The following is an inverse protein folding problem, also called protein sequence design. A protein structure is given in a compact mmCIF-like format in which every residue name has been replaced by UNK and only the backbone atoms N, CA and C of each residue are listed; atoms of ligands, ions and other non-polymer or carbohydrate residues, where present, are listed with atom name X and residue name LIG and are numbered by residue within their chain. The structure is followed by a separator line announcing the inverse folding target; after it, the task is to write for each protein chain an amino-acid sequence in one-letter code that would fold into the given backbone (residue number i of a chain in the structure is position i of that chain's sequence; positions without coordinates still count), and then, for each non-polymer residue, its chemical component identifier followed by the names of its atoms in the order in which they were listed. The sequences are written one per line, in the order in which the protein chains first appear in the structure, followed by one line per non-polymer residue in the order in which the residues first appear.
data_IF_983523762202
#
_entry.id   IF_983523762202
#
_cell.length_a   1.000
_cell.length_b   1.000
_cell.length_c   1.000
_cell.angle_alpha   90.00
_cell.angle_beta   90.00
_cell.angle_gamma   90.00
#
_symmetry.space_group_name_H-M   'P 1'
#
loop_
_entity.id
_entity.type
_entity.pdbx_description
1 polymer ?
#
# COMPACT_ATOMS: atom_id res chain seq x y z
N UNK A 1 -37.90 2.11 39.65
CA UNK A 1 -37.51 2.70 40.83
C UNK A 1 -35.87 3.40 40.47
N UNK A 2 -35.42 4.02 39.81
CA UNK A 2 -35.08 5.45 40.16
C UNK A 2 -34.12 5.19 40.55
N UNK A 3 -32.19 5.21 40.12
CA UNK A 3 -31.53 6.60 40.70
C UNK A 3 -30.65 6.73 39.79
N UNK A 4 -31.17 7.85 39.45
CA UNK A 4 -29.99 9.14 38.51
C UNK A 4 -29.60 10.17 39.94
N UNK A 5 -28.17 9.99 39.80
CA UNK A 5 -27.47 11.34 40.34
C UNK A 5 -26.16 10.62 40.50
N UNK A 6 -25.68 11.44 39.87
CA UNK A 6 -24.07 11.98 40.48
C UNK A 6 -23.03 13.19 39.06
N UNK A 7 -23.91 14.15 38.79
CA UNK A 7 -23.58 15.07 38.16
C UNK A 7 -22.20 15.64 39.19
N UNK A 8 -21.09 15.37 38.84
CA UNK A 8 -20.27 16.68 39.55
C UNK A 8 -19.70 17.86 38.11
N UNK A 9 -19.97 18.87 38.71
CA UNK A 9 -19.55 19.94 37.69
C UNK A 9 -18.23 20.34 38.84
N UNK A 10 -17.34 20.37 38.28
CA UNK A 10 -16.04 21.53 38.66
C UNK A 10 -14.92 21.03 37.72
N UNK A 11 -14.41 21.61 36.81
CA UNK A 11 -12.96 22.41 36.90
C UNK A 11 -13.08 23.11 35.58
N UNK A 12 -13.66 23.65 35.54
CA UNK A 12 -13.66 25.13 34.55
C UNK A 12 -12.18 25.88 34.83
N UNK A 13 -10.81 25.14 34.07
CA UNK A 13 -9.67 26.14 34.12
C UNK A 13 -9.51 26.64 33.15
N UNK A 14 -9.76 28.03 32.78
CA UNK A 14 -9.16 29.38 32.42
C UNK A 14 -7.76 29.07 32.30
N UNK A 15 -7.05 28.77 31.54
CA UNK A 15 -5.97 29.66 31.42
C UNK A 15 -5.64 30.25 29.61
N UNK A 16 -6.25 31.32 29.90
CA UNK A 16 -5.22 32.17 28.70
C UNK A 16 -4.23 32.78 28.92
N UNK A 17 -3.48 32.44 27.93
CA UNK A 17 -2.10 32.69 27.80
C UNK A 17 -1.85 33.52 26.28
N UNK A 18 -1.90 34.32 25.65
CA UNK A 18 -1.70 35.05 25.11
C UNK A 18 -0.28 35.32 25.04
N UNK A 19 0.34 34.34 23.80
CA UNK A 19 1.94 34.23 22.92
C UNK A 19 2.20 34.83 21.93
N UNK A 20 2.49 36.19 21.56
CA UNK A 20 2.59 36.36 20.12
C UNK A 20 4.13 36.15 20.13
N UNK A 21 4.35 35.23 19.35
CA UNK A 21 5.91 35.32 18.76
C UNK A 21 5.85 34.97 16.99
N UNK A 22 5.99 36.20 16.58
CA UNK A 22 6.68 36.21 15.08
C UNK A 22 7.77 35.76 15.50
N UNK A 23 7.73 34.63 14.18
CA UNK A 23 9.10 34.22 14.05
C UNK A 23 9.38 33.83 12.03
N UNK A 24 9.85 34.63 11.73
CA UNK A 24 9.67 34.61 9.95
C UNK A 24 11.02 33.71 10.03
N UNK A 25 11.08 32.59 9.70
CA UNK A 25 12.33 32.03 9.06
C UNK A 25 12.07 31.72 7.27
N UNK A 26 12.91 32.42 7.10
CA UNK A 26 13.19 32.80 5.74
C UNK A 26 14.01 31.03 5.26
N UNK A 27 13.51 30.17 4.71
CA UNK A 27 13.81 28.96 4.12
C UNK A 27 14.24 29.77 2.66
N UNK A 28 15.74 29.87 2.72
CA UNK A 28 16.63 29.80 1.65
C UNK A 28 15.67 28.32 -0.16
N UNK A 29 15.32 28.94 -0.95
CA UNK A 29 14.90 28.24 -1.85
C UNK A 29 16.45 28.04 -2.55
N UNK A 30 16.49 26.20 -2.45
CA UNK A 30 17.32 25.63 -3.07
C UNK A 30 17.08 25.54 -4.91
N UNK A 31 17.82 26.72 -5.22
CA UNK A 31 17.61 26.48 -6.81
C UNK A 31 18.47 25.81 -7.46
N UNK A 32 18.56 24.94 -7.65
CA UNK A 32 19.45 24.07 -8.17
C UNK A 32 19.50 24.31 -9.78
N UNK A 33 20.70 25.00 -10.60
CA UNK A 33 20.91 25.35 -11.51
C UNK A 33 21.21 24.37 -12.50
N UNK A 34 20.31 24.32 -13.45
CA UNK A 34 20.54 23.08 -14.68
C UNK A 34 22.35 22.72 -14.83
N UNK A 35 22.97 21.75 -14.93
CA UNK A 35 24.39 21.86 -15.54
C UNK A 35 24.47 22.30 -17.33
N UNK A 36 24.95 23.24 -17.17
CA UNK A 36 25.23 23.70 -19.11
C UNK A 36 25.97 22.68 -19.61
N UNK A 37 25.14 22.60 -20.80
CA UNK A 37 25.81 21.77 -22.37
C UNK A 37 27.37 21.79 -22.38
N UNK A 38 28.07 20.62 -21.94
CA UNK A 38 29.36 20.90 -22.96
C UNK A 38 29.60 20.36 -24.26
N UNK A 39 30.18 20.77 -25.18
CA UNK A 39 30.03 20.87 -26.39
C UNK A 39 30.91 19.66 -27.15
N UNK A 40 30.47 19.16 -28.36
CA UNK A 40 31.25 17.76 -28.79
C UNK A 40 32.85 18.48 -28.91
N UNK A 41 33.34 17.23 -29.13
CA UNK A 41 34.40 17.33 -30.14
C UNK A 41 34.10 16.21 -31.39
N UNK A 42 34.18 16.64 -32.92
CA UNK A 42 34.04 15.89 -33.79
C UNK A 42 35.43 15.38 -33.61
N UNK A 43 35.37 13.57 -34.11
CA UNK A 43 36.42 12.63 -34.65
C UNK A 43 36.10 11.36 -35.07
N UNK A 44 35.60 11.71 -36.47
CA UNK A 44 36.87 10.42 -36.78
C UNK A 44 35.61 9.23 -37.38
N UNK A 45 35.24 9.45 -38.63
CA UNK A 45 34.84 7.89 -39.16
C UNK A 45 36.04 6.86 -39.33
N UNK A 46 35.17 5.48 -39.12
CA UNK A 46 35.76 4.38 -39.76
C UNK A 46 34.74 3.02 -39.87
N UNK A 47 34.04 2.77 -40.38
CA UNK A 47 33.46 1.31 -41.16
C UNK A 47 32.29 1.00 -40.73
N UNK A 48 31.08 1.38 -42.02
CA UNK A 48 30.19 0.46 -42.07
C UNK A 48 30.08 -1.26 -41.67
N UNK A 49 29.49 -1.58 -40.75
CA UNK A 49 28.72 -2.82 -40.77
C UNK A 49 27.29 -2.38 -40.75
N UNK A 50 26.86 -3.43 -41.52
CA UNK A 50 25.80 -3.27 -41.62
C UNK A 50 25.13 -4.82 -40.63
N UNK A 51 24.32 -3.45 -39.93
CA UNK A 51 23.33 -4.46 -38.99
C UNK A 51 21.94 -3.45 -39.14
N UNK A 52 21.19 -5.05 -39.73
CA UNK A 52 19.56 -4.11 -40.08
C UNK A 52 19.13 -3.74 -38.45
N UNK A 53 18.07 -2.98 -38.83
CA UNK A 53 17.43 -2.25 -37.09
C UNK A 53 16.93 -3.67 -37.21
N UNK A 54 16.84 -3.98 -35.25
CA UNK A 54 15.69 -4.91 -34.88
C UNK A 54 14.25 -4.66 -35.63
N UNK A 55 13.28 -5.81 -35.72
CA UNK A 55 12.35 -5.48 -35.98
C UNK A 55 11.43 -4.38 -34.57
N UNK A 56 10.77 -3.29 -35.89
CA UNK A 56 9.73 -2.68 -35.11
C UNK A 56 8.85 -3.53 -33.87
N UNK A 57 9.36 -3.82 -32.85
CA UNK A 57 8.10 -3.96 -31.86
C UNK A 57 6.56 -3.05 -32.12
N UNK A 58 5.54 -3.67 -32.31
CA UNK A 58 4.13 -2.91 -32.48
C UNK A 58 3.95 -2.50 -31.26
N UNK A 59 3.37 -1.11 -31.00
CA UNK A 59 2.86 -0.70 -30.04
C UNK A 59 2.03 -1.66 -28.91
N UNK A 60 0.84 -2.76 -29.84
CA UNK A 60 0.44 -3.37 -29.21
C UNK A 60 1.29 -4.35 -28.11
N UNK A 61 2.52 -4.87 -29.04
CA UNK A 61 3.34 -5.80 -27.58
C UNK A 61 3.92 -4.96 -26.82
N UNK A 62 4.25 -3.78 -26.76
CA UNK A 62 4.81 -3.32 -25.50
C UNK A 62 3.74 -3.17 -24.62
N UNK A 63 2.21 -2.71 -25.43
CA UNK A 63 1.11 -2.98 -24.35
C UNK A 63 0.87 -4.01 -23.48
N UNK A 64 0.77 -4.93 -24.43
CA UNK A 64 0.98 -6.18 -23.86
C UNK A 64 1.74 -6.58 -22.66
N UNK A 65 3.34 -6.44 -22.99
CA UNK A 65 4.58 -6.81 -21.89
C UNK A 65 4.20 -6.04 -20.60
N UNK A 66 4.25 -4.60 -20.68
CA UNK A 66 3.34 -3.87 -19.28
C UNK A 66 2.38 -4.25 -18.96
N UNK A 67 1.05 -5.11 -19.91
CA UNK A 67 -0.16 -5.82 -18.61
C UNK A 67 0.73 -7.02 -18.13
N UNK A 68 1.75 -7.58 -19.07
CA UNK A 68 2.02 -8.80 -18.08
C UNK A 68 3.13 -8.59 -17.41
N UNK A 69 3.52 -6.91 -16.64
CA UNK A 69 4.85 -7.22 -15.61
C UNK A 69 3.64 -6.17 -14.43
N UNK A 70 2.72 -5.82 -14.64
CA UNK A 70 1.67 -5.76 -13.92
C UNK A 70 0.95 -6.32 -12.77
N UNK A 71 1.12 -7.59 -12.68
CA UNK A 71 0.84 -8.60 -12.21
C UNK A 71 1.23 -10.16 -12.23
N UNK A 72 2.20 -10.55 -11.26
CA UNK A 72 2.77 -11.50 -10.75
C UNK A 72 1.71 -12.06 -9.87
N UNK A 73 0.19 -11.46 -10.44
CA UNK A 73 -0.88 -12.29 -9.64
C UNK A 73 -1.59 -13.76 -10.92
N UNK A 74 -0.90 -14.83 -10.58
CA UNK A 74 -1.35 -15.93 -11.30
C UNK A 74 -2.68 -16.08 -11.91
N UNK A 75 -2.63 -17.02 -12.83
CA UNK A 75 -4.66 -16.88 -13.55
C UNK A 75 -5.92 -17.19 -12.92
N UNK A 76 -5.41 -16.89 -11.56
CA UNK A 76 -6.77 -17.25 -10.87
C UNK A 76 -7.18 -15.72 -9.79
N UNK A 77 -6.34 -14.31 -10.19
CA UNK A 77 -6.73 -13.33 -9.80
C UNK A 77 -8.36 -12.54 -10.79
N UNK A 78 -9.06 -12.57 -9.76
CA UNK A 78 -10.29 -12.03 -10.02
C UNK A 78 -9.77 -10.25 -10.40
N UNK A 79 -10.61 -9.41 -11.69
CA UNK A 79 -10.48 -7.94 -11.54
C UNK A 79 -10.61 -7.30 -10.89
N UNK A 80 -11.66 -7.72 -9.89
CA UNK A 80 -12.00 -6.99 -8.29
C UNK A 80 -10.69 -7.11 -7.10
N UNK A 81 -9.97 -8.42 -7.33
CA UNK A 81 -8.75 -8.39 -6.06
C UNK A 81 -7.89 -6.97 -7.01
N UNK A 82 -7.18 -7.23 -8.08
CA UNK A 82 -6.19 -6.47 -9.05
C UNK A 82 -7.19 -4.48 -8.86
N UNK A 83 -8.18 -4.47 -8.83
CA UNK A 83 -8.70 -2.94 -8.81
C UNK A 83 -8.30 -2.67 -7.20
N UNK A 84 -8.74 -3.83 -6.24
CA UNK A 84 -8.48 -3.43 -4.87
C UNK A 84 -6.92 -2.94 -4.44
N UNK A 85 -5.87 -4.10 -5.31
CA UNK A 85 -4.73 -3.41 -4.92
C UNK A 85 -4.25 -2.12 -5.49
N UNK A 86 -5.01 -2.06 -6.47
CA UNK A 86 -4.63 -0.83 -7.25
C UNK A 86 -4.64 0.44 -6.05
N UNK A 87 -6.06 0.03 -6.01
CA UNK A 87 -5.97 1.36 -4.88
C UNK A 87 -5.49 1.25 -3.56
N UNK A 88 -4.88 -0.04 -2.96
CA UNK A 88 -3.92 0.33 -2.04
C UNK A 88 -2.74 0.59 -2.62
N UNK A 89 -2.08 0.55 -3.65
CA UNK A 89 -1.06 1.16 -3.89
C UNK A 89 -1.32 2.27 -4.15
N UNK A 90 -1.95 3.11 -4.97
CA UNK A 90 -2.90 4.27 -4.83
C UNK A 90 -2.78 5.35 -3.60
N UNK A 91 -2.59 4.38 -2.58
CA UNK A 91 -3.06 5.18 -1.29
C UNK A 91 -4.49 5.72 -0.28
N UNK A 92 -5.00 4.88 -1.72
CA UNK A 92 -6.52 4.45 -1.07
C UNK A 92 -6.97 3.72 -0.39
N UNK A 93 -6.86 3.64 0.78
CA UNK A 93 -6.56 2.66 1.78
C UNK A 93 -7.88 1.92 1.91
N UNK A 94 -8.98 3.07 2.27
CA UNK A 94 -10.47 3.26 2.17
C UNK A 94 -11.07 2.46 1.42
N UNK A 95 -10.73 3.20 0.26
CA UNK A 95 -11.02 2.43 -1.71
C UNK A 95 -11.06 0.85 -1.72
N UNK A 96 -9.86 0.57 -0.99
CA UNK A 96 -9.31 -0.82 -1.06
C UNK A 96 -9.54 -1.53 -0.07
N UNK A 97 -10.50 -1.48 1.28
CA UNK A 97 -10.55 -2.10 1.76
C UNK A 97 -12.09 -2.30 1.53
N UNK A 98 -13.07 -1.21 0.96
CA UNK A 98 -13.88 -1.09 0.61
C UNK A 98 -14.34 -2.61 -0.84
N UNK A 99 -13.48 -1.94 -1.72
CA UNK A 99 -13.35 -3.35 -2.93
C UNK A 99 -12.95 -3.97 -2.91
N UNK A 100 -12.36 -4.77 -2.10
CA UNK A 100 -11.57 -6.06 -1.45
C UNK A 100 -12.62 -6.83 -0.75
N UNK A 101 -13.69 -5.88 0.11
CA UNK A 101 -14.72 -6.69 0.90
C UNK A 101 -16.23 -6.56 0.08
N UNK A 102 -15.85 -6.08 -1.11
CA UNK A 102 -17.37 -6.53 -1.83
C UNK A 102 -17.59 -8.25 -2.06
N UNK A 103 -19.33 -7.93 -2.61
CA UNK A 103 -19.50 -9.57 -2.47
C UNK A 103 -18.97 -10.49 -3.50
N UNK A 104 -18.50 -10.00 -4.40
CA UNK A 104 -17.89 -11.17 -6.04
C UNK A 104 -16.18 -11.15 -5.07
N UNK A 105 -15.49 -10.97 -4.52
CA UNK A 105 -14.59 -11.15 -3.26
C UNK A 105 -14.88 -12.04 -2.64
N UNK A 106 -15.51 -12.21 -1.84
CA UNK A 106 -16.03 -12.61 -0.84
C UNK A 106 -16.79 -14.41 -1.66
N UNK A 107 -17.13 -14.40 -2.86
CA UNK A 107 -17.28 -15.42 -3.62
C UNK A 107 -16.57 -16.31 -4.23
N UNK A 108 -15.55 -15.20 -4.37
CA UNK A 108 -14.50 -15.82 -5.21
C UNK A 108 -13.32 -17.37 -4.22
N UNK A 109 -12.46 -17.98 -5.13
CA UNK A 109 -12.02 -18.75 -4.70
C UNK A 109 -11.18 -18.77 -2.78
N UNK A 110 -10.69 -19.12 -2.55
CA UNK A 110 -10.12 -19.14 -1.11
C UNK A 110 -8.72 -18.67 -1.15
N UNK A 111 -8.09 -18.67 -2.04
CA UNK A 111 -6.79 -18.10 -2.14
C UNK A 111 -7.09 -17.11 -2.48
N UNK A 112 -7.84 -16.55 -3.60
CA UNK A 112 -8.28 -14.96 -3.80
C UNK A 112 -8.51 -14.46 -2.49
N UNK A 113 -9.35 -15.26 -2.13
CA UNK A 113 -9.94 -14.02 -0.78
C UNK A 113 -8.67 -14.11 0.47
N UNK A 114 -8.19 -14.98 0.57
CA UNK A 114 -7.23 -15.16 1.35
C UNK A 114 -6.18 -13.54 1.05
N UNK A 115 -5.85 -13.49 -0.72
CA UNK A 115 -5.38 -12.27 -0.87
C UNK A 115 -5.76 -10.88 -0.43
N UNK A 116 -6.97 -10.84 -1.15
CA UNK A 116 -8.00 -10.10 -0.69
C UNK A 116 -7.82 -9.64 0.84
N UNK A 117 -8.00 -10.24 1.73
CA UNK A 117 -7.83 -10.08 3.61
C UNK A 117 -6.37 -9.62 3.76
N UNK A 118 -5.08 -9.99 3.09
CA UNK A 118 -4.13 -9.81 3.43
C UNK A 118 -3.96 -7.97 2.98
N UNK A 119 -4.43 -7.39 1.76
CA UNK A 119 -4.30 -5.82 1.54
C UNK A 119 -5.07 -5.15 2.46
N UNK A 120 -6.84 -5.92 3.01
CA UNK A 120 -7.62 -5.02 3.63
C UNK A 120 -6.85 -4.99 5.13
N UNK A 121 -5.82 -5.93 5.31
CA UNK A 121 -5.48 -6.14 6.92
C UNK A 121 -4.31 -5.15 6.63
N UNK A 122 -3.60 -4.84 5.70
CA UNK A 122 -2.46 -3.71 5.31
C UNK A 122 -3.07 -2.56 5.46
N UNK A 123 -4.20 -2.14 4.83
CA UNK A 123 -4.60 -0.99 4.83
C UNK A 123 -5.51 -0.71 5.92
N UNK A 124 -5.80 -1.45 6.61
CA UNK A 124 -5.63 -0.98 8.03
C UNK A 124 -5.14 -1.00 9.16
N UNK A 125 -3.94 -1.33 9.15
CA UNK A 125 -2.89 -1.21 9.73
C UNK A 125 -2.21 -0.22 9.62
N UNK A 126 -1.89 0.54 8.12
CA UNK A 126 -1.36 1.96 7.76
C UNK A 126 -2.37 2.57 8.12
N UNK A 127 -3.54 2.54 8.37
CA UNK A 127 -4.49 3.70 9.03
C UNK A 127 -4.92 3.82 10.04
N UNK A 128 -3.98 3.37 10.73
CA UNK A 128 -3.84 3.07 12.64
C UNK A 128 -4.94 2.74 13.09
N UNK A 129 -5.53 1.33 12.13
CA UNK A 129 -6.95 0.39 12.85
C UNK A 129 -6.34 -0.98 13.42
N UNK A 130 -5.33 -0.93 14.55
CA UNK A 130 -4.60 -2.17 14.67
C UNK A 130 -5.79 -3.09 14.86
N UNK A 131 -6.93 -2.92 15.43
CA UNK A 131 -7.86 -4.29 15.77
C UNK A 131 -8.37 -4.86 14.25
N UNK A 132 -8.87 -3.80 13.92
CA UNK A 132 -9.56 -4.73 12.25
C UNK A 132 -8.32 -4.93 11.35
N UNK A 133 -7.66 -4.88 11.61
CA UNK A 133 -5.93 -5.39 10.86
C UNK A 133 -5.77 -6.52 11.46
N UNK A 134 -5.39 -6.92 13.02
CA UNK A 134 -5.29 -8.04 13.68
C UNK A 134 -7.07 -8.84 13.34
N UNK A 135 -7.60 -8.57 13.06
CA UNK A 135 -9.36 -9.25 12.48
C UNK A 135 -9.21 -10.01 11.06
N UNK A 136 -8.35 -8.95 10.50
CA UNK A 136 -7.95 -9.54 8.77
C UNK A 136 -7.17 -10.28 8.47
N UNK A 137 -6.38 -10.72 9.34
CA UNK A 137 -5.11 -11.74 9.32
C UNK A 137 -5.90 -12.72 10.05
N UNK A 138 -6.69 -12.66 10.83
CA UNK A 138 -6.89 -13.66 11.74
C UNK A 138 -8.39 -14.47 10.99
N UNK A 139 -9.14 -13.83 9.74
CA UNK A 139 -9.84 -14.24 8.88
C UNK A 139 -9.21 -14.93 7.69
N UNK A 140 -8.03 -14.35 7.35
CA UNK A 140 -6.94 -15.25 6.12
C UNK A 140 -6.56 -16.46 6.84
N UNK A 141 -5.76 -16.68 8.15
CA UNK A 141 -5.19 -17.36 8.96
C UNK A 141 -6.84 -18.47 8.69
N UNK A 142 -7.73 -18.03 9.03
CA UNK A 142 -8.68 -18.94 9.00
C UNK A 142 -9.01 -19.64 7.99
N UNK A 143 -9.26 -19.06 6.59
CA UNK A 143 -9.28 -19.53 5.30
C UNK A 143 -8.25 -20.45 4.58
N UNK A 144 -7.48 -20.32 5.13
CA UNK A 144 -6.07 -21.11 5.19
C UNK A 144 -5.22 -20.52 5.93
N UNK A 145 -5.00 -21.83 7.27
CA UNK A 145 -3.74 -21.55 7.96
C UNK A 145 -2.15 -22.06 7.57
N UNK A 146 -2.17 -22.26 6.72
CA UNK A 146 -0.95 -22.14 5.66
C UNK A 146 -0.47 -20.81 4.87
N UNK A 147 -1.12 -19.98 5.53
CA UNK A 147 -1.02 -18.81 5.09
C UNK A 147 0.11 -17.84 5.71
N UNK A 148 0.96 -17.05 4.71
CA UNK A 148 2.25 -16.69 5.55
C UNK A 148 2.05 -15.45 4.11
N UNK A 149 3.35 -14.12 4.59
CA UNK A 149 3.69 -13.25 4.16
C UNK A 149 4.97 -13.39 3.46
N UNK A 150 4.34 -12.51 1.97
CA UNK A 150 6.18 -12.75 1.29
C UNK A 150 7.28 -12.32 2.07
N UNK A 151 8.73 -12.82 1.79
CA UNK A 151 9.50 -12.43 2.48
C UNK A 151 9.45 -10.78 2.14
N UNK A 152 9.20 -9.94 1.43
CA UNK A 152 9.37 -8.05 1.75
C UNK A 152 8.33 -7.87 2.48
N UNK A 153 7.55 -8.44 2.48
CA UNK A 153 6.19 -7.95 3.47
C UNK A 153 6.49 -8.43 5.23
N UNK A 154 7.44 -9.10 5.28
CA UNK A 154 7.46 -9.71 6.52
C UNK A 154 8.07 -8.63 7.34
N UNK A 155 8.47 -8.50 8.67
CA UNK A 155 9.34 -7.74 9.29
C UNK A 155 8.83 -6.12 9.30
N UNK A 156 7.69 -6.34 8.54
CA UNK A 156 7.11 -4.73 8.55
C UNK A 156 6.49 -3.83 9.52
N UNK A 157 6.52 -2.65 10.30
CA UNK A 157 6.97 -2.25 11.66
C UNK A 157 5.32 -2.28 11.62
N UNK A 158 3.99 -1.84 10.88
CA UNK A 158 2.76 -1.69 11.46
C UNK A 158 1.94 -3.10 10.79
N UNK A 159 2.64 -3.71 10.38
CA UNK A 159 1.74 -5.27 10.24
C UNK A 159 2.29 -6.88 10.42
N UNK A 160 3.99 -6.44 10.69
CA UNK A 160 4.48 -7.50 11.20
C UNK A 160 4.57 -8.31 12.67
N UNK A 161 4.83 -7.09 13.78
CA UNK A 161 4.09 -7.61 15.05
C UNK A 161 2.56 -8.38 14.84
N UNK A 162 1.72 -7.73 14.28
CA UNK A 162 0.30 -7.81 14.33
C UNK A 162 -0.14 -9.34 14.00
N UNK A 163 0.46 -9.60 12.62
CA UNK A 163 0.54 -10.91 12.12
C UNK A 163 0.87 -12.02 12.46
N UNK A 164 2.58 -11.75 13.36
CA UNK A 164 3.00 -12.86 14.09
C UNK A 164 1.74 -12.89 15.47
N UNK A 165 0.97 -11.78 15.85
CA UNK A 165 0.05 -12.52 16.60
C UNK A 165 -0.96 -13.31 16.31
N UNK A 166 -1.36 -12.97 15.15
CA UNK A 166 -2.50 -13.70 14.46
C UNK A 166 -2.04 -14.85 14.49
N UNK A 167 -0.96 -15.09 13.47
CA UNK A 167 -0.28 -17.20 13.59
C UNK A 167 -0.01 -17.61 14.61
N UNK A 168 0.48 -16.87 15.98
CA UNK A 168 0.49 -17.87 16.94
C UNK A 168 -0.78 -18.05 17.60
N UNK A 169 -1.69 -17.20 17.81
CA UNK A 169 -3.16 -17.53 17.68
C UNK A 169 -4.31 -18.55 16.93
N UNK A 170 -3.67 -18.55 15.75
CA UNK A 170 -4.12 -19.38 14.95
C UNK A 170 -3.42 -21.14 14.71
N UNK A 171 -2.68 -21.37 15.77
CA UNK A 171 -2.00 -22.75 15.87
C UNK A 171 -3.20 -23.16 16.75
N UNK A 172 -3.44 -24.60 16.78
CA UNK A 172 -4.15 -25.71 17.29
C UNK A 172 -3.18 -25.85 18.75
N UNK A 173 -4.08 -26.27 19.22
CA UNK A 173 -3.33 -26.47 21.01
C UNK A 173 -3.39 -27.96 21.03
#
# INVERSE_FOLDING_TARGET
MMNIRRLSPLLAVLIAAAGLLSGCADFPAFQQKPPRSASHPKATSVLERDTAPPPRETASRVKERERERDCDCGPKDSAALRDGVRLYNDGDFDGAIKRLSARDINSSPPATRVAALKYIAFSYCVTSRPAQCRQSFDKALRLDPSFDLAPGEQGHPLWGPVFVKAKLAARPR
#
